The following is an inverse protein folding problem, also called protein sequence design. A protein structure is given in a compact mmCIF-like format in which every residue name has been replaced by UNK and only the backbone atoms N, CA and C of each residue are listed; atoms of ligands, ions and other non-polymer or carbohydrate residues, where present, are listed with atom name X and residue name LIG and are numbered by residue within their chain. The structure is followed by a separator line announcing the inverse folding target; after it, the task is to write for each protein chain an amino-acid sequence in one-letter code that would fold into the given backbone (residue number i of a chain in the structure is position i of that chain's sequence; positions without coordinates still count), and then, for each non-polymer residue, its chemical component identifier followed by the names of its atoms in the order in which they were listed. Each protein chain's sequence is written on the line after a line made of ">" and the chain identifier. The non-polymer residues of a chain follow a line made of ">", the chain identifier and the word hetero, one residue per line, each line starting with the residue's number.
data_IF_380818009714
#
_entry.id   IF_380818009714
#
_cell.length_a   1.000
_cell.length_b   1.000
_cell.length_c   1.000
_cell.angle_alpha   90.00
_cell.angle_beta   90.00
_cell.angle_gamma   90.00
#
_symmetry.space_group_name_H-M   'P 1'
#
loop_
_entity.id
_entity.type
_entity.pdbx_description
1 polymer ?
#
# COMPACT_ATOMS: atom_id res chain seq x y z
N UNK A 1 -15.75 9.10 -14.45
CA UNK A 1 -14.60 9.15 -13.77
C UNK A 1 -15.80 8.37 -12.02
N UNK A 2 -14.03 7.68 -11.83
CA UNK A 2 -14.14 6.70 -10.55
C UNK A 2 -13.69 7.33 -9.15
N UNK A 3 -14.66 8.36 -9.12
CA UNK A 3 -14.58 9.45 -7.83
C UNK A 3 -13.91 8.19 -6.64
N UNK A 4 -12.34 9.02 -5.81
CA UNK A 4 -12.00 8.79 -4.66
C UNK A 4 -11.35 6.95 -4.79
N UNK A 5 -11.25 6.48 -6.33
CA UNK A 5 -10.42 5.01 -6.76
C UNK A 5 -8.90 5.15 -5.79
N UNK A 6 -8.76 4.30 -5.47
CA UNK A 6 -7.02 4.14 -4.70
C UNK A 6 -6.67 3.06 -5.82
N UNK A 7 -5.12 3.59 -6.13
CA UNK A 7 -4.51 2.68 -6.87
C UNK A 7 -3.02 1.53 -5.71
N UNK A 8 -3.51 0.43 -5.53
CA UNK A 8 -2.49 -0.22 -4.82
C UNK A 8 -1.68 -0.60 -5.39
N UNK A 9 -0.31 -0.07 -4.81
CA UNK A 9 1.06 -0.51 -6.04
C UNK A 9 1.98 -1.41 -5.04
N UNK A 10 1.99 -2.99 -5.42
CA UNK A 10 3.13 -4.38 -4.60
C UNK A 10 4.01 -4.30 -5.18
N UNK A 11 5.16 -4.05 -5.01
CA UNK A 11 6.68 -4.23 -5.94
C UNK A 11 6.87 -5.40 -5.42
N UNK A 12 7.20 -6.43 -6.24
CA UNK A 12 7.37 -7.93 -5.80
C UNK A 12 8.80 -8.07 -6.77
N UNK A 13 9.27 -9.01 -5.60
CA UNK A 13 10.67 -10.05 -6.36
C UNK A 13 11.40 -11.06 -5.27
N UNK A 14 11.06 -12.27 -5.51
CA UNK A 14 11.62 -13.02 -4.66
C UNK A 14 10.75 -13.18 -3.48
N UNK A 15 9.58 -13.22 -3.13
CA UNK A 15 8.82 -13.04 -2.18
C UNK A 15 7.89 -14.10 -1.95
N UNK A 16 8.09 -15.36 -2.76
CA UNK A 16 6.92 -16.84 -2.69
C UNK A 16 6.04 -17.01 -1.25
N UNK A 17 7.01 -16.80 -0.23
CA UNK A 17 6.44 -16.96 0.92
C UNK A 17 5.29 -16.13 1.47
N UNK A 18 5.13 -14.79 1.25
CA UNK A 18 4.44 -14.03 1.88
C UNK A 18 3.42 -13.33 0.68
N UNK A 19 3.77 -13.43 -0.39
CA UNK A 19 3.10 -12.63 -1.77
C UNK A 19 1.58 -12.77 -1.57
N UNK A 20 0.95 -14.26 -1.35
CA UNK A 20 -0.16 -14.41 -1.14
C UNK A 20 -0.72 -13.68 0.04
N UNK A 21 -0.43 -13.62 1.08
CA UNK A 21 -1.03 -13.26 2.75
C UNK A 21 -1.08 -11.79 2.52
N UNK A 22 -0.19 -10.84 1.68
CA UNK A 22 -0.04 -9.37 1.22
C UNK A 22 -1.30 -9.18 0.37
N UNK A 23 -1.53 -10.09 -0.75
CA UNK A 23 -2.50 -9.96 -1.54
C UNK A 23 -3.92 -9.78 -0.75
N UNK A 24 -4.15 -11.38 -0.32
CA UNK A 24 -4.85 -11.35 0.89
C UNK A 24 -5.61 -10.21 1.04
N UNK A 25 -4.65 -9.97 1.96
CA UNK A 25 -5.00 -8.47 3.11
C UNK A 25 -5.49 -6.89 2.11
N UNK A 26 -4.42 -7.24 0.68
CA UNK A 26 -5.69 -5.87 0.12
C UNK A 26 -6.87 -6.09 -0.28
N UNK A 27 -6.90 -7.47 -0.84
CA UNK A 27 -8.30 -7.39 -1.38
C UNK A 27 -9.76 -7.86 -0.24
N UNK A 28 -8.94 -8.27 0.61
CA UNK A 28 -9.93 -8.02 1.55
C UNK A 28 -10.45 -6.87 2.29
N UNK A 29 -10.02 -5.77 1.71
CA UNK A 29 -10.43 -4.69 2.23
C UNK A 29 -12.07 -3.96 2.17
N UNK A 30 -12.53 -2.85 3.25
CA UNK A 30 -13.70 -3.03 3.55
C UNK A 30 -14.17 -1.68 2.72
N UNK A 31 -13.05 -0.78 1.93
CA UNK A 31 -12.95 0.05 1.02
C UNK A 31 -12.55 -0.52 -0.55
N UNK A 32 -14.37 -1.05 -1.40
CA UNK A 32 -14.00 -1.82 -2.76
C UNK A 32 -13.83 -0.85 -3.72
N UNK A 33 -13.71 0.43 -3.98
CA UNK A 33 -13.14 0.86 -5.13
C UNK A 33 -11.55 0.62 -5.40
N UNK A 34 -10.96 -0.17 -5.06
CA UNK A 34 -9.28 0.07 -5.47
C UNK A 34 -9.08 -0.85 -6.93
N UNK A 35 -7.96 -0.57 -7.26
CA UNK A 35 -7.08 -1.20 -8.07
C UNK A 35 -5.90 -1.72 -7.29
N UNK A 36 -5.10 -3.16 -7.52
CA UNK A 36 -4.29 -3.76 -7.16
C UNK A 36 -3.15 -4.05 -8.39
N UNK A 37 -1.85 -3.12 -8.34
CA UNK A 37 -0.89 -3.10 -9.42
C UNK A 37 -0.12 -4.33 -9.00
N UNK A 38 0.28 -5.45 -8.99
CA UNK A 38 1.12 -6.37 -9.05
C UNK A 38 2.09 -6.23 -9.78
N UNK A 39 3.54 -5.28 -9.34
CA UNK A 39 4.59 -5.17 -9.98
C UNK A 39 5.95 -6.16 -9.80
N UNK A 40 6.00 -7.08 -10.96
CA UNK A 40 6.77 -8.03 -10.88
C UNK A 40 7.84 -8.07 -11.48
N UNK A 41 8.94 -7.82 -10.56
CA UNK A 41 10.09 -7.00 -10.97
C UNK A 41 11.31 -7.86 -11.35
N UNK A 42 11.03 -8.98 -12.10
CA UNK A 42 11.76 -10.12 -12.81
C UNK A 42 12.30 -11.43 -11.40
N UNK A 43 11.07 -11.91 -10.84
CA UNK A 43 11.56 -13.41 -9.52
C UNK A 43 11.33 -14.63 -10.28
N UNK A 44 12.18 -15.04 -9.55
CA UNK A 44 12.94 -15.88 -10.24
C UNK A 44 12.71 -17.26 -9.57
N UNK A 45 11.53 -16.84 -8.49
CA UNK A 45 11.13 -17.72 -7.47
C UNK A 45 9.63 -17.92 -7.69
N UNK A 46 8.55 -18.51 -7.16
CA UNK A 46 6.99 -18.61 -7.58
C UNK A 46 6.45 -17.99 -7.35
N UNK A 47 6.74 -16.43 -6.98
CA UNK A 47 5.87 -15.18 -6.74
C UNK A 47 5.47 -14.82 -7.89
N UNK A 48 5.48 -14.72 -8.90
CA UNK A 48 5.35 -14.42 -10.40
C UNK A 48 3.64 -15.38 -10.80
N UNK A 49 3.80 -16.67 -10.53
CA UNK A 49 2.73 -17.66 -10.84
C UNK A 49 2.13 -17.74 -9.47
N UNK A 50 2.13 -17.40 -8.32
CA UNK A 50 1.29 -17.00 -7.14
C UNK A 50 0.52 -15.36 -7.95
N UNK A 51 0.94 -14.20 -8.28
CA UNK A 51 0.42 -13.20 -8.59
C UNK A 51 -0.64 -13.75 -9.73
N UNK A 52 -0.20 -14.19 -10.50
CA UNK A 52 -1.26 -14.41 -11.87
C UNK A 52 -2.50 -16.02 -11.10
N UNK A 53 -2.11 -16.23 -10.42
CA UNK A 53 -3.10 -17.01 -9.60
C UNK A 53 -4.19 -16.38 -9.39
N UNK A 54 -3.76 -15.01 -8.52
CA UNK A 54 -4.28 -14.15 -7.55
C UNK A 54 -5.43 -13.21 -8.71
N UNK A 55 -4.74 -12.75 -9.68
CA UNK A 55 -5.06 -12.17 -10.99
C UNK A 55 -6.44 -12.88 -11.64
N UNK A 56 -6.19 -14.19 -11.19
CA UNK A 56 -7.61 -14.72 -12.22
C UNK A 56 -9.04 -14.97 -11.12
N UNK A 57 -8.65 -14.94 -9.95
CA UNK A 57 -9.86 -14.61 -9.14
C UNK A 57 -10.20 -13.49 -8.66
N UNK A 58 -9.44 -12.68 -8.67
CA UNK A 58 -10.32 -11.04 -8.87
C UNK A 58 -9.56 -10.01 -9.76
N UNK A 59 -10.80 -9.60 -10.37
CA UNK A 59 -10.80 -9.00 -11.78
C UNK A 59 -10.47 -7.16 -11.10
N UNK A 60 -9.92 -7.11 -9.78
CA UNK A 60 -9.39 -5.33 -9.47
C UNK A 60 -7.85 -5.62 -9.39
N UNK A 61 -7.31 -6.85 -10.06
CA UNK A 61 -5.87 -6.92 -9.93
C UNK A 61 -5.32 -7.28 -11.50
N UNK A 62 -4.41 -6.38 -11.43
CA UNK A 62 -3.19 -6.25 -12.46
C UNK A 62 -1.86 -6.53 -12.25
N UNK A 63 -1.27 -7.60 -13.41
CA UNK A 63 -0.21 -8.21 -13.21
C UNK A 63 0.79 -7.39 -13.90
N UNK A 64 1.85 -6.93 -13.45
CA UNK A 64 2.49 -6.58 -14.46
C UNK A 64 4.06 -7.33 -14.47
N UNK A 65 4.60 -7.60 -15.44
CA UNK A 65 6.12 -7.94 -15.27
C UNK A 65 7.01 -7.59 -15.99
N UNK A 66 8.22 -7.27 -15.61
CA UNK A 66 9.37 -6.85 -16.49
C UNK A 66 10.82 -7.35 -15.75
N UNK A 67 11.39 -6.70 -16.33
CA UNK A 67 13.14 -6.85 -16.27
C UNK A 67 13.46 -6.34 -14.79
N UNK A 68 14.35 -7.14 -13.86
CA UNK A 68 14.76 -6.13 -12.93
C UNK A 68 15.19 -4.93 -12.52
N UNK A 69 14.92 -3.99 -12.27
CA UNK A 69 15.48 -2.72 -12.17
C UNK A 69 15.37 -2.20 -10.89
N UNK A 70 14.87 -3.24 -9.69
CA UNK A 70 15.04 -2.34 -8.34
C UNK A 70 13.74 -1.83 -7.78
N UNK A 71 13.49 -1.90 -6.08
CA UNK A 71 12.51 -1.42 -5.76
C UNK A 71 11.71 -0.40 -6.09
N UNK A 72 12.79 1.30 -6.60
CA UNK A 72 12.07 2.15 -6.96
C UNK A 72 11.69 2.10 -8.64
N UNK A 73 12.37 1.56 -9.23
CA UNK A 73 12.13 0.97 -10.24
C UNK A 73 10.42 0.62 -10.70
N UNK A 74 10.23 -0.64 -9.54
CA UNK A 74 8.99 -1.04 -9.91
C UNK A 74 7.91 -0.27 -9.31
N UNK A 75 8.46 0.54 -8.30
CA UNK A 75 7.46 1.49 -7.92
C UNK A 75 7.01 2.52 -8.69
N UNK A 76 7.62 2.91 -9.51
CA UNK A 76 7.62 3.68 -10.88
C UNK A 76 6.86 3.31 -12.17
N UNK A 77 6.88 2.00 -12.14
CA UNK A 77 6.15 0.96 -12.77
C UNK A 77 4.93 1.18 -12.21
N UNK A 78 4.83 1.03 -11.12
CA UNK A 78 3.32 1.12 -10.40
C UNK A 78 2.81 2.57 -10.87
N UNK A 79 3.08 3.45 -10.21
CA UNK A 79 2.43 4.84 -10.79
C UNK A 79 2.22 5.15 -12.22
N UNK A 80 3.03 4.66 -12.91
CA UNK A 80 2.83 4.93 -14.34
C UNK A 80 1.58 4.41 -14.78
N UNK A 81 1.15 2.87 -14.40
CA UNK A 81 -0.04 2.08 -14.44
C UNK A 81 -1.31 2.33 -13.36
N UNK A 82 -1.20 3.32 -13.03
CA UNK A 82 -2.24 3.54 -11.47
C UNK A 82 -3.17 4.57 -12.64
N UNK A 83 -4.78 4.54 -11.99
CA UNK A 83 -5.88 4.66 -12.46
C UNK A 83 -6.36 5.44 -11.43
N UNK A 84 -6.03 5.26 -10.68
CA UNK A 84 -6.74 5.73 -9.08
C UNK A 84 -6.37 7.32 -8.34
N UNK A 85 -7.20 8.03 -8.29
CA UNK A 85 -6.86 9.17 -7.34
C UNK A 85 -6.37 9.63 -6.68
N UNK A 86 -6.54 8.31 -5.48
CA UNK A 86 -5.16 8.10 -4.54
C UNK A 86 -4.51 6.68 -5.11
N UNK A 87 -3.16 7.20 -4.52
CA UNK A 87 -1.70 5.86 -4.35
C UNK A 87 -1.67 5.26 -2.87
N UNK A 88 -1.70 4.33 -2.59
CA UNK A 88 -1.14 3.06 -2.16
C UNK A 88 -0.03 2.54 -2.15
N UNK A 89 1.21 2.30 -1.27
CA UNK A 89 2.50 1.45 -1.57
C UNK A 89 1.97 0.27 -0.24
N UNK A 90 2.12 -0.93 -0.77
CA UNK A 90 2.37 -1.87 0.30
C UNK A 90 3.81 -2.77 -0.14
N UNK A 91 4.41 -3.20 0.52
CA UNK A 91 5.62 -3.82 0.23
C UNK A 91 4.93 -5.14 0.52
N UNK A 92 5.61 -6.47 -0.42
CA UNK A 92 5.02 -7.54 -0.58
C UNK A 92 5.19 -8.32 0.20
N UNK A 93 5.59 -7.95 1.57
CA UNK A 93 6.19 -9.08 2.57
C UNK A 93 5.23 -8.39 3.85
N UNK A 94 4.73 -7.51 3.19
CA UNK A 94 3.51 -7.06 4.75
C UNK A 94 2.17 -7.05 4.13
N UNK A 95 1.63 -6.82 5.19
CA UNK A 95 0.27 -7.22 5.56
C UNK A 95 -0.54 -5.55 5.86
N UNK A 96 -1.95 -5.24 5.50
CA UNK A 96 -2.64 -4.25 5.67
C UNK A 96 -3.83 -4.16 6.95
N UNK A 97 -4.24 -3.61 7.57
CA UNK A 97 -5.24 -4.16 8.58
C UNK A 97 -6.96 -3.80 7.71
N UNK A 98 -7.79 -4.49 7.25
CA UNK A 98 -9.01 -4.67 6.49
C UNK A 98 -9.72 -3.83 6.59
N UNK A 99 -9.42 -2.52 7.21
CA UNK A 99 -9.77 -1.32 6.89
C UNK A 99 -8.88 0.15 6.61
N UNK A 100 -7.99 -0.53 6.69
CA UNK A 100 -7.01 0.39 6.26
C UNK A 100 -6.96 1.71 5.16
N UNK A 101 -7.43 1.47 3.81
CA UNK A 101 -7.71 1.91 2.62
C UNK A 101 -9.05 2.92 3.24
N UNK A 102 -10.02 2.48 3.84
CA UNK A 102 -11.24 3.22 4.44
C UNK A 102 -10.68 4.58 5.30
N UNK A 103 -9.95 3.95 6.26
CA UNK A 103 -9.53 4.88 7.37
C UNK A 103 -8.82 6.07 7.14
N UNK A 104 -7.81 5.62 6.07
CA UNK A 104 -6.75 6.67 5.58
C UNK A 104 -7.26 7.41 4.59
N UNK A 105 -8.23 6.98 3.48
CA UNK A 105 -8.74 7.76 2.71
C UNK A 105 -10.20 8.98 3.22
N UNK A 106 -10.87 8.40 4.33
CA UNK A 106 -11.42 9.38 4.98
C UNK A 106 -10.80 10.44 5.66
N UNK A 107 -9.35 10.37 6.69
CA UNK A 107 -8.81 10.97 7.18
C UNK A 107 -8.86 12.08 5.93
N UNK A 108 -7.72 11.65 5.00
CA UNK A 108 -7.23 12.38 4.07
C UNK A 108 -8.67 13.33 3.76
N UNK A 109 -9.85 13.09 3.02
CA UNK A 109 -10.70 13.82 2.65
C UNK A 109 -10.91 14.63 3.75
N UNK A 110 -11.63 14.36 5.05
CA UNK A 110 -11.91 15.74 5.90
C UNK A 110 -10.86 16.46 6.24
N UNK A 111 -9.42 16.27 6.20
CA UNK A 111 -8.58 17.60 6.62
C UNK A 111 -8.12 17.99 5.28
N UNK A 112 -8.40 17.55 4.23
CA UNK A 112 -8.35 18.40 2.68
C UNK A 112 -6.60 17.98 2.46
N UNK A 113 -6.01 16.88 3.46
CA UNK A 113 -4.43 17.04 3.51
C UNK A 113 -4.16 16.16 1.99
N UNK A 114 -2.71 16.18 1.68
CA UNK A 114 -2.29 15.51 0.05
C UNK A 114 -2.10 13.95 0.66
N UNK A 115 -1.48 14.21 2.21
CA UNK A 115 -0.99 12.49 2.28
C UNK A 115 -1.59 11.71 3.66
N UNK A 116 -2.35 10.93 4.37
CA UNK A 116 -2.49 10.63 5.36
C UNK A 116 -1.82 8.98 5.43
N UNK A 117 -0.90 9.55 6.74
CA UNK A 117 0.20 8.42 7.21
C UNK A 117 -0.60 7.54 8.36
N UNK A 118 -0.42 5.95 8.02
CA UNK A 118 -1.09 5.21 9.13
C UNK A 118 -0.08 4.67 9.83
N UNK A 119 -0.11 4.32 11.14
CA UNK A 119 0.58 3.28 12.23
C UNK A 119 1.13 2.00 11.80
N UNK A 120 2.00 1.25 11.88
CA UNK A 120 2.64 0.19 11.65
C UNK A 120 2.91 -0.61 13.20
N UNK A 121 2.93 -2.03 12.71
CA UNK A 121 3.17 -2.73 13.73
C UNK A 121 4.05 -3.78 13.63
N UNK A 122 5.09 -4.56 14.12
CA UNK A 122 5.52 -5.53 13.41
C UNK A 122 5.07 -6.59 14.15
N UNK A 123 5.36 -7.67 13.74
CA UNK A 123 4.41 -8.79 14.06
C UNK A 123 5.31 -9.81 13.35
N UNK A 124 5.64 -11.34 14.74
CA UNK A 124 6.30 -12.35 14.33
C UNK A 124 5.16 -13.58 13.40
N UNK A 125 4.26 -13.33 13.20
CA UNK A 125 3.13 -14.46 12.77
C UNK A 125 1.76 -13.31 11.91
N UNK A 126 1.43 -13.58 11.54
CA UNK A 126 0.22 -13.05 10.77
C UNK A 126 -0.97 -13.03 11.67
N UNK A 127 -1.18 -14.17 12.62
CA UNK A 127 -1.99 -14.44 13.57
C UNK A 127 -1.70 -13.37 14.70
N UNK A 128 -0.89 -13.01 15.06
CA UNK A 128 -0.83 -11.90 15.93
C UNK A 128 -1.47 -10.74 15.80
N UNK A 129 -1.88 -10.13 14.61
CA UNK A 129 -2.86 -8.95 14.30
C UNK A 129 -3.93 -8.80 15.42
N UNK A 130 -3.22 -7.86 16.49
CA UNK A 130 -4.04 -7.52 17.32
C UNK A 130 -5.23 -6.29 17.04
N UNK A 131 -6.27 -5.73 17.23
CA UNK A 131 -6.87 -4.87 17.18
C UNK A 131 -6.37 -3.88 16.99
N UNK A 132 -6.91 -3.09 15.87
CA UNK A 132 -6.35 -1.84 15.70
C UNK A 132 -6.42 -0.35 15.94
N UNK A 133 -5.87 0.26 16.76
CA UNK A 133 -6.10 1.58 17.63
C UNK A 133 -6.99 2.01 16.24
N UNK A 134 -7.87 2.59 16.48
CA UNK A 134 -8.93 3.48 15.43
C UNK A 134 -8.97 4.94 16.04
N UNK A 135 -8.93 4.99 16.96
CA UNK A 135 -9.90 6.07 18.06
C UNK A 135 -8.89 7.55 18.15
N UNK A 136 -7.62 7.34 16.93
CA UNK A 136 -6.91 8.72 17.38
C UNK A 136 -7.47 9.81 16.61
N UNK A 137 -7.50 11.08 16.68
CA UNK A 137 -7.90 12.62 16.24
C UNK A 137 -6.88 12.65 15.60
N UNK A 138 -7.12 12.51 14.17
CA UNK A 138 -5.87 12.75 13.14
C UNK A 138 -4.84 14.31 13.38
N UNK A 139 -3.91 13.65 13.50
CA UNK A 139 -2.65 15.24 13.54
C UNK A 139 -2.66 16.03 12.46
N UNK A 140 -2.76 16.81 12.14
CA UNK A 140 -2.30 17.64 10.48
C UNK A 140 -1.48 18.28 10.96
N UNK A 141 -0.21 18.16 9.96
CA UNK A 141 1.04 19.12 9.73
C UNK A 141 0.93 19.50 8.13
N UNK A 142 1.40 20.90 8.75
CA UNK A 142 2.37 21.33 7.49
C UNK A 142 3.68 20.66 6.55
N UNK A 143 3.83 20.41 5.07
CA UNK A 143 5.00 20.18 4.83
C UNK A 143 6.36 20.77 5.67
N UNK A 144 6.36 21.70 6.17
CA UNK A 144 7.53 22.31 7.08
C UNK A 144 7.74 21.54 8.24
N UNK A 145 6.46 21.50 8.73
CA UNK A 145 6.28 20.74 10.28
C UNK A 145 6.80 19.22 10.20
N UNK A 146 6.36 18.60 9.11
CA UNK A 146 6.86 17.16 8.79
C UNK A 146 8.33 16.72 8.87
N UNK A 147 8.68 17.82 7.59
CA UNK A 147 10.22 17.84 7.85
C UNK A 147 11.30 18.02 9.19
N UNK A 148 10.08 18.72 10.21
CA UNK A 148 11.20 18.95 11.22
C UNK A 148 10.92 17.44 12.04
N UNK A 149 9.43 17.07 12.11
CA UNK A 149 9.41 15.75 12.43
C UNK A 149 10.09 14.30 12.28
N UNK A 150 10.90 14.70 10.79
CA UNK A 150 11.23 13.18 10.29
C UNK A 150 12.13 12.67 11.48
N UNK A 151 12.79 13.62 12.03
CA UNK A 151 14.03 13.23 13.03
C UNK A 151 13.52 12.87 14.79
N UNK A 152 12.05 12.86 14.97
CA UNK A 152 11.50 12.67 16.17
C UNK A 152 11.01 11.20 16.33
N UNK A 153 10.20 10.89 17.28
CA UNK A 153 9.10 9.75 17.71
C UNK A 153 8.58 8.59 16.02
N UNK A 154 7.91 9.95 15.31
CA UNK A 154 7.52 9.23 14.10
C UNK A 154 8.39 9.02 12.72
N UNK A 155 9.95 9.22 12.95
CA UNK A 155 10.93 9.68 11.79
C UNK A 155 10.48 8.50 10.71
N UNK A 156 10.07 6.84 11.27
CA UNK A 156 10.14 5.99 10.11
C UNK A 156 8.96 6.22 9.33
N UNK A 157 7.71 6.71 10.01
CA UNK A 157 6.67 7.03 9.11
C UNK A 157 7.00 7.81 8.18
N UNK A 158 7.67 9.02 8.45
CA UNK A 158 7.94 9.96 7.35
C UNK A 158 8.39 9.98 6.14
N UNK A 159 9.74 9.09 6.26
CA UNK A 159 10.65 8.75 5.53
C UNK A 159 10.52 7.31 4.39
N UNK A 160 9.15 6.46 4.84
CA UNK A 160 9.07 5.46 3.89
C UNK A 160 7.77 5.67 2.97
N UNK A 161 8.06 4.84 2.30
CA UNK A 161 6.72 5.07 1.38
C UNK A 161 5.55 4.55 1.42
N UNK A 162 5.56 3.31 2.23
CA UNK A 162 4.74 2.25 2.45
C UNK A 162 3.79 2.65 3.72
N UNK A 163 2.96 2.28 4.13
CA UNK A 163 1.60 2.77 5.41
C UNK A 163 1.38 4.41 5.00
N UNK A 164 0.61 4.77 3.83
CA UNK A 164 0.51 6.04 3.53
C UNK A 164 -0.30 5.86 2.63
N UNK A 165 -1.26 6.90 2.09
CA UNK A 165 -2.27 7.32 0.81
C UNK A 165 -1.74 8.50 0.82
N UNK A 166 -1.48 8.55 -0.46
CA UNK A 166 -1.36 9.59 -1.05
C UNK A 166 -2.21 10.30 -2.45
N UNK A 167 -2.49 11.43 -2.69
CA UNK A 167 -3.66 12.08 -3.13
C UNK A 167 -2.71 11.76 -4.54
N UNK A 168 -3.05 11.37 -6.02
CA UNK A 168 -2.73 11.69 -7.15
C UNK A 168 -2.67 13.22 -7.80
N UNK A 169 -1.86 13.68 -8.37
CA UNK A 169 -1.59 15.14 -8.50
C UNK A 169 -2.49 14.95 -10.52
#
# INVERSE_FOLDING_TARGET
>A
MNKNKISIIIPIYNIENYIENCIKSVIEQTYSNIEVLLINDGSTDHSFEICQKCAGIDNRIKVINKKNGGLSDARNCGIENASGQYLMFVDGDDFIHSCACEILLRNLINTQADIAIGGFRKVDNITDVGEAIFNQIPVVYSGRESCFNVYNEFGVNFTVAWGKLYKAS
#
